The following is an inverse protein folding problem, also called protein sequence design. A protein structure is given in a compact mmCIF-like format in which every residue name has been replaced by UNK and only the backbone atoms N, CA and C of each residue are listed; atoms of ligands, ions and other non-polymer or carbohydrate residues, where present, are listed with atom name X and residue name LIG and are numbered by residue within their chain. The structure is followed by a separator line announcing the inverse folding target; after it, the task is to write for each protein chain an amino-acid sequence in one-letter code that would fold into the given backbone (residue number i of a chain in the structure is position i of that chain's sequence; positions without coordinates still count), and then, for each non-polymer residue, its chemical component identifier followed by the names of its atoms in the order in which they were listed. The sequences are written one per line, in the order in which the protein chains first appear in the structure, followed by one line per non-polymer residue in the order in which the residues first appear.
data_IF_244647266639
#
_entry.id   IF_244647266639
#
_cell.length_a   1.000
_cell.length_b   1.000
_cell.length_c   1.000
_cell.angle_alpha   90.00
_cell.angle_beta   90.00
_cell.angle_gamma   90.00
#
_symmetry.space_group_name_H-M   'P 1'
#
loop_
_entity.id
_entity.type
_entity.pdbx_description
1 polymer ?
#
# COMPACT_ATOMS: atom_id res chain seq x y z
N UNK A 1 7.60 -7.34 11.25
CA UNK A 1 6.76 -6.41 10.77
C UNK A 1 6.69 -7.37 9.53
N UNK A 2 5.26 -7.52 9.12
CA UNK A 2 4.85 -7.89 7.93
C UNK A 2 4.82 -6.70 6.93
N UNK A 3 5.93 -7.00 5.67
CA UNK A 3 5.59 -6.48 5.02
C UNK A 3 4.55 -6.16 4.14
N UNK A 4 3.57 -5.39 3.64
CA UNK A 4 2.16 -5.23 2.68
C UNK A 4 3.06 -6.18 1.07
N UNK A 5 3.79 -5.71 0.64
CA UNK A 5 4.19 -6.48 -0.14
C UNK A 5 5.90 -7.08 -0.76
N UNK A 6 6.01 -7.78 -1.65
CA UNK A 6 6.99 -8.86 -1.40
C UNK A 6 8.28 -7.69 -1.90
N UNK A 7 9.27 -7.62 -2.10
CA UNK A 7 10.60 -6.83 -2.56
C UNK A 7 10.58 -6.98 -4.25
N UNK A 8 10.41 -8.76 -4.29
CA UNK A 8 10.36 -8.71 -6.24
C UNK A 8 9.32 -8.19 -6.52
N UNK A 9 8.10 -8.11 -5.80
CA UNK A 9 6.76 -7.66 -6.63
C UNK A 9 6.81 -6.33 -6.72
N UNK A 10 7.33 -5.05 -5.92
CA UNK A 10 7.37 -4.07 -5.74
C UNK A 10 8.53 -3.91 -6.84
N UNK A 11 9.79 -4.09 -6.87
CA UNK A 11 11.10 -4.18 -8.14
C UNK A 11 10.70 -4.41 -9.36
N UNK A 12 9.32 -4.90 -9.82
CA UNK A 12 8.87 -5.17 -10.88
C UNK A 12 7.98 -3.96 -11.82
N UNK A 13 7.43 -3.22 -10.43
CA UNK A 13 6.51 -2.13 -11.04
C UNK A 13 7.22 -0.99 -11.16
N UNK A 14 5.96 -0.34 -12.32
CA UNK A 14 6.90 0.90 -12.81
C UNK A 14 6.08 1.72 -12.09
N UNK A 15 5.88 3.35 -12.03
CA UNK A 15 5.60 4.71 -11.49
C UNK A 15 4.55 4.17 -11.01
N UNK A 16 3.50 4.06 -12.46
CA UNK A 16 2.50 3.98 -12.67
C UNK A 16 1.64 2.82 -11.84
N UNK A 17 2.34 1.98 -12.36
CA UNK A 17 1.90 0.17 -11.05
C UNK A 17 1.75 0.68 -10.04
N UNK A 18 2.88 1.54 -9.13
CA UNK A 18 3.09 1.60 -7.62
C UNK A 18 1.54 2.37 -6.89
N UNK A 19 1.58 3.37 -7.98
CA UNK A 19 0.44 4.02 -7.59
C UNK A 19 -0.98 3.29 -7.72
N UNK A 20 -1.39 2.71 -8.56
CA UNK A 20 -2.41 1.33 -8.67
C UNK A 20 -2.41 0.99 -7.49
N UNK A 21 -1.57 0.18 -7.17
CA UNK A 21 -1.18 -0.70 -6.00
C UNK A 21 -1.33 0.00 -4.35
N UNK A 22 -1.06 0.97 -4.54
CA UNK A 22 -1.41 1.98 -3.50
C UNK A 22 -2.76 2.18 -3.43
N UNK A 23 -3.11 2.43 -4.52
CA UNK A 23 -4.26 2.85 -5.05
C UNK A 23 -5.41 1.86 -4.04
N UNK A 24 -5.24 0.57 -4.47
CA UNK A 24 -5.85 -0.81 -4.30
C UNK A 24 -6.09 -0.92 -2.79
N UNK A 25 -4.84 -0.69 -1.86
CA UNK A 25 -4.84 -0.72 -0.72
C UNK A 25 -5.66 0.12 0.25
N UNK A 26 -5.74 1.69 -0.46
CA UNK A 26 -6.76 2.40 -0.06
C UNK A 26 -8.21 2.15 0.12
N UNK A 27 -8.44 1.38 -1.13
CA UNK A 27 -9.87 0.92 -1.37
C UNK A 27 -10.13 -0.18 -0.63
N UNK A 28 -8.78 -1.20 -0.17
CA UNK A 28 -9.54 -2.22 0.45
C UNK A 28 -9.51 -1.85 1.87
N UNK A 29 -8.96 -1.00 2.50
CA UNK A 29 -8.88 -0.43 3.57
C UNK A 29 -10.69 0.52 4.18
N UNK A 30 -10.87 0.94 3.10
CA UNK A 30 -12.10 1.40 2.86
C UNK A 30 -13.38 0.62 2.78
N UNK A 31 -13.30 -0.56 2.42
CA UNK A 31 -13.86 -1.57 2.04
C UNK A 31 -14.47 -2.13 3.54
N UNK A 32 -13.38 -2.60 4.35
CA UNK A 32 -13.84 -3.05 5.58
C UNK A 32 -13.72 -1.89 6.51
N UNK A 33 -13.84 -1.02 6.31
CA UNK A 33 -14.37 -0.40 7.59
C UNK A 33 -12.93 -0.03 8.38
N UNK A 34 -12.07 -0.07 7.75
CA UNK A 34 -10.82 0.08 8.81
C UNK A 34 -10.59 1.57 9.51
N UNK A 35 -10.19 1.57 11.22
CA UNK A 35 -10.17 2.96 11.59
C UNK A 35 -9.00 3.79 11.01
N UNK A 36 -9.44 5.27 11.17
CA UNK A 36 -8.60 6.26 11.04
C UNK A 36 -6.88 6.03 11.15
N UNK A 37 -6.78 5.69 12.58
CA UNK A 37 -5.40 5.21 12.97
C UNK A 37 -5.01 3.61 11.88
N UNK A 38 -5.99 2.94 11.33
CA UNK A 38 -5.46 1.94 10.70
C UNK A 38 -5.06 2.07 9.31
N UNK A 39 -6.04 3.19 9.22
CA UNK A 39 -5.69 3.78 7.42
C UNK A 39 -4.21 4.04 7.19
N UNK A 40 -4.49 5.24 8.33
CA UNK A 40 -3.39 5.94 8.07
C UNK A 40 -1.54 5.07 8.31
N UNK A 41 -2.11 4.45 9.37
CA UNK A 41 -0.57 3.09 9.41
C UNK A 41 -0.25 2.70 8.51
N UNK A 42 -1.24 2.20 7.93
CA UNK A 42 -0.89 0.96 6.33
C UNK A 42 -0.82 1.83 5.28
N UNK A 43 -1.37 3.22 4.74
CA UNK A 43 -1.16 3.80 4.04
C UNK A 43 0.85 4.62 3.70
N UNK A 44 0.69 4.57 4.87
CA UNK A 44 2.02 5.11 5.23
C UNK A 44 3.43 3.77 5.18
N UNK A 45 2.86 3.03 5.42
CA UNK A 45 3.49 2.02 5.38
C UNK A 45 3.82 1.95 3.55
N UNK A 46 2.94 1.62 2.81
CA UNK A 46 2.61 1.08 1.64
C UNK A 46 3.11 2.15 0.75
N UNK A 47 3.22 3.83 0.92
CA UNK A 47 4.27 4.77 0.78
C UNK A 47 5.47 4.22 0.56
N UNK A 48 6.11 3.76 1.79
CA UNK A 48 7.01 3.38 2.08
C UNK A 48 7.59 2.25 1.20
N UNK A 49 7.27 1.60 1.17
CA UNK A 49 7.15 -0.26 0.41
C UNK A 49 7.36 -0.04 -0.85
N UNK A 50 6.78 0.65 -1.38
CA UNK A 50 6.53 1.19 -2.88
C UNK A 50 7.19 2.32 -3.35
N UNK A 51 8.29 3.26 -2.56
CA UNK A 51 8.74 4.20 -2.25
C UNK A 51 8.08 5.15 -3.68
N UNK A 52 6.86 6.10 -2.88
CA UNK A 52 6.48 6.63 -3.75
C UNK A 52 6.19 7.95 -3.15
#
# INVERSE_FOLDING_TARGET
MKRLFSPKFVASLDDREKILAYEAVKRELRERNASQEEYDRVTDQAIEELEI
#
